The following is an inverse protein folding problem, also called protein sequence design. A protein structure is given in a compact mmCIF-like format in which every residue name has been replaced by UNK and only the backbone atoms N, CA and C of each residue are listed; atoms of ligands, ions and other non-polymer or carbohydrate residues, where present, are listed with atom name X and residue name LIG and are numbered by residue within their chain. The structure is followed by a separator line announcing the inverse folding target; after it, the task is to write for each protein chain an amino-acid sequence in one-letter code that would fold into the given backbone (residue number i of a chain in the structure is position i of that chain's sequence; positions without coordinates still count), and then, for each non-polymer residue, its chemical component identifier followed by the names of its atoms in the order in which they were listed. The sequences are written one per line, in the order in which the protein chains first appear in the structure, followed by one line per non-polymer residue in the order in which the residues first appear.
data_IF_756771191993
#
_entry.id   IF_756771191993
#
_cell.length_a   1.000
_cell.length_b   1.000
_cell.length_c   1.000
_cell.angle_alpha   90.00
_cell.angle_beta   90.00
_cell.angle_gamma   90.00
#
_symmetry.space_group_name_H-M   'P 1'
#
loop_
_entity.id
_entity.type
_entity.pdbx_description
1 polymer ?
#
# COMPACT_ATOMS: atom_id res chain seq x y z
N UNK A 1 53.92 32.03 22.16
CA UNK A 1 52.79 33.35 21.46
C UNK A 1 51.68 32.95 21.31
N UNK A 2 50.97 33.69 22.42
CA UNK A 2 50.06 35.11 22.05
C UNK A 2 48.71 34.91 21.34
N UNK A 3 47.49 34.82 21.45
CA UNK A 3 46.45 35.35 22.66
C UNK A 3 45.79 35.20 22.25
N UNK A 4 44.61 34.32 22.84
CA UNK A 4 43.40 34.98 23.67
C UNK A 4 42.71 36.23 23.86
N UNK A 5 41.06 35.42 23.29
CA UNK A 5 40.39 36.73 23.92
C UNK A 5 38.97 35.90 24.30
N UNK A 6 38.69 36.08 25.66
CA UNK A 6 37.44 35.94 26.02
C UNK A 6 36.51 37.43 26.23
N UNK A 7 35.45 37.43 25.55
CA UNK A 7 34.61 38.75 26.55
C UNK A 7 33.34 38.09 27.03
N UNK A 8 33.01 38.78 28.36
CA UNK A 8 32.30 38.55 28.84
C UNK A 8 31.03 39.27 29.20
N UNK A 9 29.73 39.07 29.66
CA UNK A 9 28.62 39.88 30.17
C UNK A 9 27.60 40.77 29.79
N UNK A 10 26.34 40.75 29.61
CA UNK A 10 26.05 41.86 30.59
C UNK A 10 24.48 41.27 30.25
N UNK A 11 23.92 41.08 31.81
CA UNK A 11 22.92 41.06 32.58
C UNK A 11 21.94 42.69 32.67
N UNK A 12 21.01 42.74 32.10
CA UNK A 12 20.13 43.65 32.92
C UNK A 12 18.80 43.30 33.31
N UNK A 13 18.43 43.29 35.00
CA UNK A 13 17.23 43.42 35.07
C UNK A 13 16.87 44.92 35.48
N UNK A 14 15.23 44.97 35.06
CA UNK A 14 14.79 46.09 35.61
C UNK A 14 13.64 45.84 36.35
N UNK A 15 13.29 45.73 37.13
CA UNK A 15 11.54 45.65 38.80
C UNK A 15 11.42 47.46 38.23
N UNK A 16 10.34 47.51 38.10
CA UNK A 16 9.24 48.25 38.63
C UNK A 16 7.91 47.68 39.46
N UNK A 17 7.25 48.11 40.38
CA UNK A 17 6.26 48.02 40.84
C UNK A 17 5.80 48.70 40.88
N UNK A 18 4.27 48.75 41.27
CA UNK A 18 2.67 49.55 41.23
C UNK A 18 1.78 49.45 40.87
N UNK A 19 0.67 49.34 40.75
CA UNK A 19 -0.34 49.93 42.23
C UNK A 19 -1.26 49.02 42.19
N UNK A 20 -2.22 48.73 43.58
CA UNK A 20 -3.51 48.20 43.26
C UNK A 20 -4.75 48.76 42.93
N UNK A 21 -5.41 48.60 42.47
CA UNK A 21 -6.67 48.71 42.50
C UNK A 21 -8.15 47.84 42.43
N UNK A 22 -8.50 47.42 43.67
CA UNK A 22 -9.55 46.80 44.33
C UNK A 22 -11.03 46.86 43.47
N UNK A 23 -11.63 46.34 42.65
CA UNK A 23 -12.94 46.52 42.83
C UNK A 23 -13.11 45.12 42.50
N UNK A 24 -14.65 44.68 43.23
CA UNK A 24 -15.66 44.06 44.03
C UNK A 24 -16.80 43.74 42.84
N UNK A 25 -16.65 42.80 41.86
CA UNK A 25 -17.80 42.49 41.54
C UNK A 25 -18.12 40.56 41.52
N UNK A 26 -19.31 40.24 42.24
CA UNK A 26 -19.62 38.77 42.39
C UNK A 26 -19.39 38.01 40.95
N UNK A 27 -18.91 36.87 41.51
CA UNK A 27 -18.67 35.79 40.55
C UNK A 27 -20.19 35.57 39.89
N UNK A 28 -21.14 35.37 39.02
CA UNK A 28 -21.73 34.65 38.00
C UNK A 28 -21.17 33.26 37.84
N UNK A 29 -21.85 32.26 38.20
CA UNK A 29 -21.48 30.72 38.51
C UNK A 29 -21.89 30.47 36.51
N UNK A 30 -20.68 30.19 36.20
CA UNK A 30 -20.17 29.17 34.64
C UNK A 30 -20.46 28.07 35.01
N UNK A 31 -21.84 27.43 34.28
CA UNK A 31 -22.08 26.00 34.23
C UNK A 31 -20.96 25.40 33.71
N UNK A 32 -19.78 24.58 34.22
CA UNK A 32 -18.75 24.75 33.19
C UNK A 32 -19.52 23.01 32.77
N UNK A 33 -20.39 22.71 31.81
CA UNK A 33 -20.26 21.64 30.83
C UNK A 33 -19.13 21.10 30.81
N UNK A 34 -18.89 19.96 31.19
CA UNK A 34 -17.58 18.88 30.53
C UNK A 34 -18.01 18.29 29.77
N UNK A 35 -17.10 18.98 28.24
CA UNK A 35 -17.08 18.25 26.53
C UNK A 35 -16.53 17.00 26.93
N UNK A 36 -17.64 16.12 27.10
CA UNK A 36 -17.18 14.65 26.81
C UNK A 36 -16.68 14.89 25.23
N UNK A 37 -15.52 14.49 25.15
CA UNK A 37 -14.99 14.65 23.91
C UNK A 37 -15.24 13.04 23.32
N UNK A 38 -16.28 12.84 23.22
CA UNK A 38 -16.86 11.56 22.03
C UNK A 38 -16.23 11.43 20.64
N UNK A 39 -15.31 11.14 20.80
CA UNK A 39 -14.44 10.27 19.65
C UNK A 39 -15.50 9.66 18.67
N UNK A 40 -16.34 10.51 17.66
CA UNK A 40 -17.27 10.73 17.01
C UNK A 40 -16.78 9.48 15.87
N UNK A 41 -17.03 8.40 16.01
CA UNK A 41 -16.43 7.29 14.96
C UNK A 41 -17.36 7.57 13.66
N UNK A 42 -16.38 7.95 13.09
CA UNK A 42 -16.83 8.16 11.76
C UNK A 42 -18.17 6.96 10.94
N UNK A 43 -19.26 7.99 10.93
CA UNK A 43 -20.21 6.77 9.99
C UNK A 43 -20.08 6.39 9.25
N UNK A 44 -20.67 4.92 9.08
CA UNK A 44 -20.05 4.07 8.14
C UNK A 44 -20.84 5.02 6.89
N UNK A 45 -20.29 5.10 5.77
CA UNK A 45 -20.64 6.21 4.44
C UNK A 45 -21.64 5.37 3.77
N UNK A 46 -22.73 5.77 4.36
CA UNK A 46 -24.27 4.67 3.61
C UNK A 46 -24.39 5.69 2.48
N UNK A 47 -24.10 5.12 1.28
CA UNK A 47 -24.18 5.06 -0.34
C UNK A 47 -22.84 4.68 -1.07
N UNK A 48 -21.48 4.44 -0.54
CA UNK A 48 -20.70 3.69 -1.41
C UNK A 48 -21.19 2.40 -1.63
N UNK A 49 -21.52 2.15 -2.96
CA UNK A 49 -21.74 1.20 -3.75
C UNK A 49 -20.58 0.35 -3.70
N UNK A 50 -19.81 -0.26 -2.69
CA UNK A 50 -19.19 -1.60 -2.41
C UNK A 50 -19.40 -2.32 -3.23
N UNK A 51 -18.82 -2.34 -4.69
CA UNK A 51 -19.10 -3.62 -5.87
C UNK A 51 -18.95 -4.76 -5.08
N UNK A 52 -19.87 -5.69 -4.30
CA UNK A 52 -19.59 -7.20 -3.82
C UNK A 52 -18.50 -7.50 -4.73
N UNK A 53 -17.81 -8.21 -4.16
CA UNK A 53 -16.64 -9.29 -4.96
C UNK A 53 -18.25 -10.04 -5.31
N UNK A 54 -17.85 -10.50 -6.78
CA UNK A 54 -18.50 -11.23 -7.84
C UNK A 54 -18.22 -12.49 -7.50
N UNK A 55 -18.73 -13.51 -7.59
CA UNK A 55 -18.33 -14.89 -7.93
C UNK A 55 -18.35 -15.33 -9.22
N UNK A 56 -17.22 -15.88 -9.84
CA UNK A 56 -16.98 -15.82 -11.37
C UNK A 56 -17.20 -17.08 -11.58
N UNK A 57 -17.43 -18.14 -10.92
CA UNK A 57 -17.34 -19.28 -11.07
C UNK A 57 -16.03 -20.33 -11.65
N UNK A 58 -14.91 -19.67 -10.99
CA UNK A 58 -13.24 -19.97 -11.10
C UNK A 58 -13.34 -21.52 -10.35
N UNK A 59 -12.28 -21.63 -11.33
CA UNK A 59 -11.14 -22.82 -10.06
C UNK A 59 -10.73 -22.47 -9.31
N UNK A 60 -10.08 -21.51 -8.80
CA UNK A 60 -8.97 -20.99 -7.82
C UNK A 60 -7.85 -20.93 -8.67
N UNK A 61 -6.61 -20.64 -8.46
CA UNK A 61 -5.11 -20.40 -8.75
C UNK A 61 -4.98 -21.16 -9.36
N UNK A 62 -3.94 -21.29 -10.64
CA UNK A 62 -2.82 -22.26 -11.63
C UNK A 62 -2.70 -23.45 -10.21
N UNK A 63 -2.61 -24.85 -10.73
CA UNK A 63 -1.17 -25.65 -10.31
C UNK A 63 -0.41 -25.12 -9.87
N UNK A 64 0.27 -25.41 -8.67
CA UNK A 64 1.32 -25.23 -7.82
C UNK A 64 1.47 -24.14 -7.83
N UNK A 65 0.52 -23.06 -7.17
CA UNK A 65 0.09 -21.98 -6.89
C UNK A 65 -0.81 -21.96 -5.73
N UNK A 66 -0.48 -21.05 -4.82
CA UNK A 66 -1.31 -20.55 -3.16
C UNK A 66 -1.76 -19.51 -3.58
N UNK A 67 -3.31 -19.39 -3.32
CA UNK A 67 -4.12 -18.31 -3.46
C UNK A 67 -4.61 -18.03 -1.99
N UNK A 68 -4.73 -16.41 -1.89
CA UNK A 68 -4.81 -15.62 -0.14
C UNK A 68 -6.07 -14.75 -0.52
N UNK A 69 -7.22 -14.88 0.18
CA UNK A 69 -7.66 -13.52 -0.26
C UNK A 69 -7.76 -12.54 1.14
N UNK A 70 -8.43 -11.47 0.56
CA UNK A 70 -8.20 -10.20 1.95
C UNK A 70 -8.97 -10.59 2.84
N UNK A 71 -10.20 -11.31 2.57
CA UNK A 71 -10.89 -11.56 3.48
C UNK A 71 -11.76 -12.84 3.78
N UNK A 72 -11.19 -13.01 4.84
CA UNK A 72 -11.38 -14.55 5.30
C UNK A 72 -12.79 -15.10 4.89
N UNK A 73 -13.71 -14.59 4.65
CA UNK A 73 -15.02 -14.92 4.41
C UNK A 73 -15.17 -15.11 3.41
N UNK A 74 -14.22 -14.87 1.96
CA UNK A 74 -14.27 -14.88 0.77
C UNK A 74 -13.45 -16.43 0.20
N UNK A 75 -13.80 -16.93 -1.13
CA UNK A 75 -13.34 -18.01 -0.85
C UNK A 75 -12.41 -17.63 -2.42
N UNK A 76 -11.32 -18.34 -2.42
CA UNK A 76 -10.29 -17.94 -3.38
C UNK A 76 -10.44 -19.00 -4.80
N UNK A 77 -11.59 -19.83 -4.62
CA UNK A 77 -12.05 -20.35 -5.54
C UNK A 77 -13.44 -20.12 -6.70
N UNK A 78 -14.12 -18.44 -6.00
CA UNK A 78 -14.49 -17.75 -6.50
C UNK A 78 -13.82 -16.84 -7.77
N UNK A 79 -12.31 -16.79 -7.78
CA UNK A 79 -11.49 -16.28 -8.50
C UNK A 79 -11.20 -17.53 -10.26
N UNK A 80 -11.51 -16.50 -11.31
CA UNK A 80 -11.44 -17.86 -12.08
C UNK A 80 -10.20 -17.48 -12.86
N UNK A 81 -9.16 -18.66 -13.21
CA UNK A 81 -7.87 -18.43 -13.99
C UNK A 81 -8.13 -19.20 -15.28
N UNK A 82 -7.42 -18.67 -15.94
CA UNK A 82 -7.26 -19.72 -17.34
C UNK A 82 -5.85 -19.41 -17.78
N UNK A 83 -4.94 -20.65 -17.94
CA UNK A 83 -3.96 -21.26 -18.79
C UNK A 83 -3.83 -20.53 -20.24
N UNK A 84 -2.72 -19.19 -20.72
CA UNK A 84 -3.04 -18.63 -21.97
C UNK A 84 -1.43 -18.16 -22.33
N UNK A 85 -0.59 -19.03 -23.59
CA UNK A 85 0.64 -18.74 -23.51
C UNK A 85 1.73 -18.46 -22.80
N UNK A 86 1.64 -19.42 -21.51
CA UNK A 86 2.51 -19.10 -20.74
C UNK A 86 1.90 -17.58 -19.46
N UNK A 87 1.14 -17.09 -19.44
CA UNK A 87 -0.09 -16.35 -19.09
C UNK A 87 -1.33 -17.15 -17.90
N UNK A 88 -1.22 -16.09 -17.12
CA UNK A 88 -2.46 -16.35 -16.66
C UNK A 88 -3.73 -15.16 -17.03
N UNK A 89 -5.20 -15.39 -17.84
CA UNK A 89 -6.13 -14.77 -17.85
C UNK A 89 -6.97 -14.69 -16.38
N UNK A 90 -7.19 -13.73 -15.89
CA UNK A 90 -7.53 -13.89 -14.34
C UNK A 90 -8.52 -12.85 -14.45
N UNK A 91 -9.93 -13.53 -14.20
CA UNK A 91 -10.93 -12.57 -13.98
C UNK A 91 -11.86 -12.92 -12.23
N UNK A 92 -11.46 -11.80 -11.82
CA UNK A 92 -11.23 -12.09 -9.84
C UNK A 92 -12.47 -11.72 -9.67
N UNK A 93 -13.45 -12.44 -8.67
CA UNK A 93 -14.36 -11.93 -7.39
C UNK A 93 -13.65 -11.20 -6.71
N UNK A 94 -13.42 -12.05 -5.19
CA UNK A 94 -12.17 -11.80 -4.23
C UNK A 94 -11.09 -11.15 -4.41
N UNK A 95 -10.34 -10.00 -3.83
CA UNK A 95 -9.12 -9.70 -3.77
C UNK A 95 -8.33 -10.58 -3.34
N UNK A 96 -7.29 -10.84 -3.62
CA UNK A 96 -6.61 -11.87 -3.41
C UNK A 96 -4.78 -11.24 -4.04
N UNK A 97 -3.89 -12.17 -3.09
CA UNK A 97 -2.42 -12.60 -3.40
C UNK A 97 -2.13 -13.99 -4.03
N UNK A 98 -1.82 -13.87 -5.13
CA UNK A 98 -1.65 -16.06 -5.74
C UNK A 98 0.48 -15.64 -5.58
N UNK A 99 0.72 -16.39 -5.25
CA UNK A 99 2.44 -17.28 -4.92
C UNK A 99 2.36 -18.18 -5.03
N UNK A 100 3.78 -18.79 -5.50
CA UNK A 100 4.51 -20.25 -5.30
C UNK A 100 5.66 -20.08 -3.68
N UNK A 101 5.53 -21.13 -3.45
CA UNK A 101 6.90 -21.07 -2.67
C UNK A 101 7.83 -21.01 -2.66
N UNK A 102 8.06 -21.72 -3.87
CA UNK A 102 9.36 -21.78 -4.83
C UNK A 102 9.85 -20.60 -5.15
N UNK A 103 9.30 -19.50 -5.56
CA UNK A 103 9.40 -18.25 -6.15
C UNK A 103 9.59 -17.04 -4.48
N UNK A 104 10.83 -17.79 -4.32
CA UNK A 104 11.46 -16.72 -3.00
C UNK A 104 12.81 -16.37 -3.51
N UNK A 105 12.73 -14.81 -2.29
CA UNK A 105 14.22 -14.27 -2.86
C UNK A 105 14.40 -13.65 -1.12
N UNK A 106 15.94 -13.59 -1.59
CA UNK A 106 16.58 -12.72 -0.41
C UNK A 106 18.11 -11.72 -0.92
N UNK A 107 17.95 -10.81 0.07
CA UNK A 107 19.11 -9.96 -0.13
C UNK A 107 18.81 -9.05 -1.35
N UNK A 108 20.00 -8.96 -2.24
CA UNK A 108 19.89 -8.61 -3.87
C UNK A 108 18.90 -9.17 -4.97
N UNK A 109 18.34 -8.60 -5.31
CA UNK A 109 17.26 -9.18 -6.19
C UNK A 109 17.07 -8.36 -7.18
N UNK A 110 16.07 -9.16 -8.42
CA UNK A 110 14.78 -7.84 -9.19
C UNK A 110 14.09 -9.03 -9.35
N UNK A 111 12.61 -8.74 -9.19
CA UNK A 111 11.26 -9.10 -9.01
C UNK A 111 10.51 -8.52 -9.91
N UNK A 112 9.83 -9.24 -11.20
CA UNK A 112 9.56 -8.83 -12.14
C UNK A 112 7.76 -9.21 -12.52
N UNK A 113 7.03 -8.69 -12.97
CA UNK A 113 5.67 -9.20 -13.89
C UNK A 113 4.92 -8.33 -14.96
N UNK A 114 4.66 -8.71 -15.60
CA UNK A 114 3.66 -8.10 -16.72
C UNK A 114 2.14 -8.27 -16.49
N UNK A 115 1.33 -7.15 -16.60
CA UNK A 115 0.08 -7.53 -15.76
C UNK A 115 -0.84 -6.59 -17.03
N UNK A 116 -1.06 -6.97 -18.13
CA UNK A 116 -2.20 -6.10 -18.78
C UNK A 116 -3.46 -6.05 -18.29
N UNK A 117 -4.27 -4.52 -18.02
CA UNK A 117 -6.04 -4.81 -18.07
C UNK A 117 -6.36 -4.88 -19.39
N UNK A 118 -7.46 -5.77 -19.15
CA UNK A 118 -8.02 -5.90 -20.47
C UNK A 118 -9.84 -5.64 -20.54
N UNK A 119 -10.15 -5.00 -19.39
CA UNK A 119 -11.64 -4.34 -19.42
C UNK A 119 -11.37 -3.31 -18.15
N UNK A 120 -12.26 -2.33 -18.46
CA UNK A 120 -12.68 -1.42 -17.73
C UNK A 120 -13.21 -1.73 -16.68
N UNK A 121 -12.50 -1.85 -15.22
CA UNK A 121 -13.42 -2.04 -14.17
C UNK A 121 -14.63 -1.31 -13.92
N UNK A 122 -15.56 -1.94 -12.91
CA UNK A 122 -16.68 -0.89 -12.60
C UNK A 122 -15.94 0.43 -11.52
N UNK A 123 -14.99 0.63 -11.24
CA UNK A 123 -14.17 1.42 -10.27
C UNK A 123 -12.82 1.11 -10.06
N UNK A 124 -11.85 2.48 -9.70
CA UNK A 124 -10.42 2.06 -10.26
C UNK A 124 -9.66 0.57 -9.31
N UNK A 125 -9.64 0.21 -9.53
CA UNK A 125 -8.97 -1.00 -8.94
C UNK A 125 -7.55 -1.37 -9.45
N UNK A 126 -6.70 -2.22 -8.71
CA UNK A 126 -5.71 -2.17 -8.63
C UNK A 126 -4.75 -3.60 -8.48
N UNK A 127 -3.61 -3.63 -8.93
CA UNK A 127 -3.20 -4.61 -9.40
C UNK A 127 -1.85 -4.58 -9.33
N UNK A 128 -0.51 -5.97 -8.83
CA UNK A 128 0.36 -5.49 -9.03
C UNK A 128 1.41 -6.78 -8.28
N UNK A 129 2.81 -6.23 -8.12
CA UNK A 129 3.56 -6.90 -7.51
C UNK A 129 3.87 -7.18 -6.05
N UNK A 130 4.16 -8.45 -5.72
CA UNK A 130 4.45 -8.66 -3.73
C UNK A 130 5.75 -9.08 -3.53
N UNK A 131 6.24 -8.70 -2.79
CA UNK A 131 7.64 -8.88 -2.28
C UNK A 131 7.93 -9.72 -0.73
N UNK A 132 8.67 -10.05 -0.41
CA UNK A 132 8.90 -10.29 0.80
C UNK A 132 8.14 -11.18 1.85
N UNK A 133 7.51 -11.68 1.03
CA UNK A 133 6.46 -12.89 1.84
C UNK A 133 6.59 -14.05 3.07
N UNK A 134 5.98 -13.67 4.09
CA UNK A 134 6.77 -14.93 5.12
C UNK A 134 4.58 -14.71 5.53
N UNK A 135 4.47 -16.45 5.71
CA UNK A 135 3.74 -16.29 6.77
C UNK A 135 2.33 -16.24 6.02
N UNK A 136 2.51 -16.76 4.65
CA UNK A 136 0.80 -15.90 3.72
C UNK A 136 -0.13 -16.75 3.63
N UNK A 137 0.20 -17.92 4.42
CA UNK A 137 -1.07 -19.01 4.83
C UNK A 137 -1.95 -18.27 6.04
N UNK A 138 -0.87 -17.95 7.16
CA UNK A 138 -1.32 -17.59 8.55
C UNK A 138 -1.88 -16.34 8.69
N UNK A 139 -2.14 -16.20 10.53
CA UNK A 139 -2.40 -15.17 10.38
C UNK A 139 -1.91 -13.98 10.68
N UNK A 140 -0.42 -14.03 10.23
CA UNK A 140 0.85 -13.44 10.83
C UNK A 140 1.49 -13.49 9.56
N UNK A 141 0.83 -13.34 8.44
CA UNK A 141 1.17 -12.82 7.13
C UNK A 141 1.81 -11.40 7.00
N UNK A 142 3.00 -11.32 6.42
CA UNK A 142 3.44 -10.29 6.11
C UNK A 142 4.40 -10.09 4.56
N UNK A 143 3.94 -8.85 3.78
CA UNK A 143 4.66 -8.96 2.62
C UNK A 143 4.84 -7.71 2.44
N UNK A 144 5.68 -6.58 1.35
CA UNK A 144 5.17 -5.77 0.46
C UNK A 144 4.54 -5.44 -0.70
N UNK A 145 3.73 -4.90 -1.32
CA UNK A 145 3.29 -5.05 -2.40
C UNK A 145 3.18 -3.11 -3.08
N UNK A 146 3.26 -3.57 -4.10
CA UNK A 146 3.55 -2.18 -4.88
C UNK A 146 2.63 -2.42 -6.57
N UNK A 147 1.65 -1.56 -6.18
CA UNK A 147 0.32 -2.14 -7.60
C UNK A 147 0.16 -0.45 -7.99
N UNK A 148 -0.31 -0.66 -9.41
CA UNK A 148 -0.56 0.72 -10.46
C UNK A 148 -2.59 -0.24 -10.47
N UNK A 149 -3.04 1.38 -10.58
CA UNK A 149 -3.90 1.28 -12.04
C UNK A 149 -4.75 1.88 -13.06
N UNK A 150 -5.44 1.37 -13.73
CA UNK A 150 -5.88 2.07 -15.02
C UNK A 150 -5.90 3.60 -15.14
N UNK A 151 -5.95 4.25 -13.54
CA UNK A 151 -5.84 5.52 -13.91
C UNK A 151 -5.02 6.29 -14.45
N UNK A 152 -3.75 5.96 -14.07
CA UNK A 152 -2.22 6.10 -14.33
C UNK A 152 -1.37 6.30 -12.22
N UNK A 153 -1.93 5.67 -11.66
CA UNK A 153 -1.15 5.67 -10.65
C UNK A 153 -0.69 4.64 -9.74
N UNK A 154 0.40 4.77 -9.17
CA UNK A 154 0.74 3.56 -8.65
C UNK A 154 0.74 3.86 -6.69
N UNK A 155 0.93 2.48 -5.97
CA UNK A 155 0.94 3.01 -4.42
C UNK A 155 1.77 1.48 -4.22
N UNK A 156 2.39 1.88 -2.81
CA UNK A 156 3.26 1.18 -1.97
C UNK A 156 2.43 1.06 -0.83
N UNK A 157 2.41 -0.52 -0.37
CA UNK A 157 1.79 -0.82 0.59
C UNK A 157 2.36 -1.72 1.50
N UNK A 158 2.66 -1.95 2.69
CA UNK A 158 3.20 -3.28 3.75
C UNK A 158 1.66 -4.06 4.44
N UNK A 159 1.15 -5.31 4.47
CA UNK A 159 0.60 -6.27 5.20
C UNK A 159 1.81 -6.68 6.43
N UNK A 160 0.67 -6.29 7.41
CA UNK A 160 1.61 -7.42 9.14
C UNK A 160 0.71 -7.50 9.63
N UNK A 161 0.37 -8.75 9.52
CA UNK A 161 -1.30 -9.64 9.40
C UNK A 161 -2.47 -9.07 9.49
N UNK A 162 -3.31 -8.48 10.40
CA UNK A 162 -4.61 -7.73 9.48
C UNK A 162 -4.16 -6.75 9.18
N UNK A 163 -3.34 -6.05 9.31
CA UNK A 163 -2.67 -4.48 9.48
C UNK A 163 -2.43 -4.24 7.80
N UNK A 164 -2.73 -3.29 6.97
CA UNK A 164 -2.54 -2.79 5.80
C UNK A 164 -1.95 -1.30 6.26
N UNK A 165 -0.48 -1.31 5.99
CA UNK A 165 -0.04 0.51 6.37
C UNK A 165 0.12 0.12 4.66
N UNK A 166 -0.39 2.28 4.32
CA UNK A 166 0.61 2.58 3.21
C UNK A 166 1.38 3.21 3.28
N UNK A 167 2.59 3.29 2.69
CA UNK A 167 3.98 3.71 2.35
C UNK A 167 3.75 5.22 1.25
N UNK A 168 2.71 4.82 0.34
CA UNK A 168 2.98 5.53 -0.88
C UNK A 168 1.57 5.54 -0.86
N UNK A 169 0.72 6.59 -0.84
CA UNK A 169 -0.56 6.61 -0.86
C UNK A 169 -0.78 6.80 -3.37
N UNK A 170 -1.63 6.43 -3.56
CA UNK A 170 -1.88 6.78 -4.88
C UNK A 170 -1.55 7.83 -5.00
N UNK A 171 -0.66 7.84 -6.46
CA UNK A 171 0.21 9.03 -6.87
C UNK A 171 0.23 9.21 -8.30
N UNK A 172 0.07 9.72 -8.88
CA UNK A 172 0.01 9.93 -10.80
C UNK A 172 1.76 9.94 -10.39
N UNK A 173 1.86 9.74 -11.58
CA UNK A 173 2.95 8.49 -11.93
C UNK A 173 3.09 9.19 -13.80
N UNK A 174 4.41 9.93 -14.69
CA UNK A 174 3.67 9.69 -16.49
C UNK A 174 4.62 8.26 -16.88
N UNK A 175 5.10 7.68 -15.78
CA UNK A 175 5.45 6.10 -16.26
C UNK A 175 4.46 5.03 -16.37
N UNK A 176 3.03 5.35 -15.64
CA UNK A 176 2.30 4.64 -15.07
C UNK A 176 1.23 5.06 -16.35
N UNK A 177 1.06 4.16 -17.45
CA UNK A 177 -0.30 4.01 -18.86
C UNK A 177 -1.25 4.85 -18.05
N UNK A 178 -1.99 5.05 -18.60
CA UNK A 178 -4.04 5.12 -18.10
C UNK A 178 -4.22 4.48 -19.26
N UNK A 179 -5.06 4.15 -18.68
CA UNK A 179 -5.85 2.52 -19.86
C UNK A 179 -6.52 3.73 -21.01
N UNK A 180 -7.08 2.84 -22.11
CA UNK A 180 -7.39 3.64 -22.95
C UNK A 180 -9.09 3.59 -22.70
N UNK A 181 -9.59 4.38 -24.30
CA UNK A 181 -11.12 4.14 -23.81
C UNK A 181 -11.84 2.84 -23.73
N UNK A 182 -10.90 1.65 -24.10
CA UNK A 182 -11.62 0.49 -23.83
C UNK A 182 -11.17 0.05 -22.69
N UNK A 183 -10.48 0.46 -21.67
CA UNK A 183 -9.99 0.05 -20.46
C UNK A 183 -8.89 -0.60 -20.58
N UNK A 184 -8.07 -0.52 -21.62
CA UNK A 184 -7.04 -1.21 -21.59
C UNK A 184 -5.54 -0.61 -21.37
N UNK A 185 -4.79 -1.71 -20.66
CA UNK A 185 -3.34 -1.14 -20.14
C UNK A 185 -2.20 -2.15 -20.09
N UNK A 186 -1.02 -2.23 -20.05
CA UNK A 186 0.13 -3.24 -20.29
C UNK A 186 0.99 -2.38 -18.98
N UNK A 187 1.39 -3.21 -18.03
CA UNK A 187 2.46 -2.64 -17.05
C UNK A 187 3.72 -3.75 -16.78
N UNK A 188 4.65 -3.60 -17.20
CA UNK A 188 5.96 -4.34 -16.74
C UNK A 188 6.69 -3.68 -15.29
N UNK A 189 6.00 -4.35 -14.21
CA UNK A 189 6.28 -3.81 -13.39
C UNK A 189 7.06 -4.61 -12.41
N UNK A 190 8.24 -4.21 -11.93
CA UNK A 190 9.62 -4.11 -10.95
C UNK A 190 10.01 -3.78 -9.89
N UNK A 191 10.41 -4.61 -8.65
CA UNK A 191 10.71 -4.42 -7.53
C UNK A 191 12.23 -4.85 -7.47
N UNK A 192 13.21 -3.54 -7.66
CA UNK A 192 14.89 -4.14 -7.86
C UNK A 192 15.31 -3.63 -6.24
N UNK A 193 15.38 -4.69 -4.95
CA UNK A 193 15.99 -4.53 -4.15
C UNK A 193 17.32 -4.56 -3.71
N UNK A 194 18.21 -3.92 -3.45
CA UNK A 194 19.85 -3.61 -3.15
C UNK A 194 19.74 -4.01 -1.46
N UNK A 195 21.24 -3.54 -0.71
CA UNK A 195 21.40 -4.16 0.28
C UNK A 195 20.52 -3.04 1.38
N UNK A 196 19.87 -1.43 0.84
CA UNK A 196 19.68 -0.35 1.46
C UNK A 196 18.25 0.20 1.13
N UNK A 197 18.10 -0.45 -0.37
CA UNK A 197 16.72 0.23 -0.64
C UNK A 197 15.90 -0.83 -1.62
N UNK A 198 14.58 0.03 -1.81
CA UNK A 198 13.97 -0.92 -3.10
C UNK A 198 13.51 0.30 -3.71
N UNK A 199 14.01 -0.08 -5.04
CA UNK A 199 13.34 0.92 -6.62
C UNK A 199 12.19 -0.23 -7.00
N UNK A 200 11.30 0.73 -6.79
CA UNK A 200 9.07 0.06 -7.54
C UNK A 200 10.02 1.02 -9.59
N UNK A 201 9.47 0.41 -10.42
CA UNK A 201 9.54 0.43 -11.82
C UNK A 201 7.99 0.36 -12.71
N UNK A 202 8.17 0.85 -13.35
CA UNK A 202 6.97 0.84 -13.88
C UNK A 202 7.18 0.75 -15.73
N UNK A 203 7.41 -0.32 -16.67
CA UNK A 203 7.83 -0.44 -17.64
C UNK A 203 9.41 0.18 -18.18
N UNK A 204 10.28 -0.26 -17.03
CA UNK A 204 11.68 0.02 -16.85
C UNK A 204 12.37 1.28 -16.10
N UNK A 205 11.13 2.01 -16.28
CA UNK A 205 11.59 3.34 -15.52
C UNK A 205 11.03 3.09 -13.84
N UNK A 206 11.84 4.17 -13.26
CA UNK A 206 11.89 3.88 -11.62
C UNK A 206 10.70 5.19 -11.24
N UNK A 207 9.94 4.71 -10.78
CA UNK A 207 8.70 5.59 -9.70
C UNK A 207 8.59 6.11 -8.66
N UNK A 208 9.40 4.99 -7.71
CA UNK A 208 9.38 5.58 -6.71
C UNK A 208 10.96 4.49 -5.93
N UNK A 209 11.57 5.28 -5.15
CA UNK A 209 13.03 4.37 -4.35
C UNK A 209 12.77 4.90 -3.10
N UNK A 210 12.50 3.99 -2.02
CA UNK A 210 12.47 3.27 -0.61
C UNK A 210 13.21 3.03 0.02
N UNK A 211 13.80 3.58 1.40
CA UNK A 211 14.87 2.64 1.94
C UNK A 211 14.01 1.39 2.05
N UNK A 212 14.79 0.20 2.69
CA UNK A 212 14.66 -1.07 2.91
C UNK A 212 13.85 -1.28 4.33
N UNK A 213 14.44 -0.17 5.19
CA UNK A 213 14.22 -0.19 6.56
C UNK A 213 12.46 -0.08 6.38
N UNK A 214 11.81 -0.84 7.05
CA UNK A 214 10.24 -0.77 7.36
C UNK A 214 9.28 -1.21 5.83
N UNK A 215 9.79 -2.23 5.35
CA UNK A 215 9.48 -3.15 4.13
C UNK A 215 9.56 -4.61 4.34
N UNK A 216 9.42 -5.19 3.96
CA UNK A 216 9.08 -6.83 3.98
C UNK A 216 10.06 -6.95 2.60
N UNK A 217 11.07 -7.53 2.46
CA UNK A 217 12.13 -7.69 0.98
C UNK A 217 12.38 -9.04 1.04
N UNK A 218 12.45 -9.70 2.02
CA UNK A 218 13.58 -11.33 2.08
C UNK A 218 11.92 -12.15 2.35
N UNK A 219 11.39 -13.02 1.24
CA UNK A 219 11.00 -14.20 1.40
C UNK A 219 10.12 -13.97 0.21
N UNK A 220 9.09 -14.63 -0.36
CA UNK A 220 8.25 -15.30 -1.18
C UNK A 220 7.71 -14.18 -2.17
N UNK A 221 7.46 -14.25 -3.36
CA UNK A 221 7.52 -12.92 -4.25
C UNK A 221 5.91 -13.51 -5.19
N UNK A 222 5.40 -13.17 -5.44
CA UNK A 222 3.72 -13.52 -5.82
C UNK A 222 3.62 -11.88 -6.94
N UNK A 223 1.96 -11.82 -6.56
CA UNK A 223 1.10 -10.84 -7.54
C UNK A 223 -0.36 -10.71 -6.97
N UNK A 224 -0.89 -9.45 -6.36
CA UNK A 224 -1.79 -9.15 -5.87
C UNK A 224 -2.50 -8.46 -7.23
N UNK A 225 -3.78 -9.49 -6.80
CA UNK A 225 -5.40 -8.70 -8.08
C UNK A 225 -6.14 -8.57 -7.05
N UNK A 226 -6.72 -7.05 -7.20
CA UNK A 226 -7.55 -6.53 -6.33
C UNK A 226 -9.09 -7.10 -7.16
N UNK A 227 -10.02 -6.83 -6.44
CA UNK A 227 -11.45 -7.68 -6.94
C UNK A 227 -12.30 -6.77 -8.28
N UNK A 228 -13.16 -7.24 -8.78
CA UNK A 228 -13.82 -7.01 -10.13
C UNK A 228 -13.20 -6.86 -11.42
N UNK A 229 -11.66 -7.35 -11.68
CA UNK A 229 -10.97 -7.26 -12.23
C UNK A 229 -10.82 -8.32 -13.60
N UNK A 230 -10.77 -7.84 -14.86
CA UNK A 230 -10.42 -8.89 -15.93
C UNK A 230 -8.63 -8.22 -16.56
N UNK A 231 -7.79 -9.17 -16.07
CA UNK A 231 -6.47 -9.03 -16.55
C UNK A 231 -5.49 -10.17 -17.00
N UNK A 232 -4.73 -9.79 -18.09
CA UNK A 232 -3.57 -11.27 -18.46
C UNK A 232 -2.25 -11.08 -17.57
N UNK A 233 -1.84 -11.81 -16.72
CA UNK A 233 -0.79 -11.98 -15.62
C UNK A 233 0.24 -12.99 -16.09
N UNK A 234 1.48 -12.07 -16.17
CA UNK A 234 3.20 -13.39 -16.16
C UNK A 234 3.28 -13.46 -15.53
N UNK A 235 3.61 -14.50 -14.84
CA UNK A 235 3.93 -15.28 -13.70
C UNK A 235 5.65 -14.67 -13.47
N UNK A 236 5.52 -15.03 -12.13
CA UNK A 236 6.75 -13.62 -11.30
C UNK A 236 8.10 -14.06 -11.53
N UNK A 237 8.80 -13.25 -12.03
CA UNK A 237 10.25 -13.75 -12.78
C UNK A 237 11.46 -13.31 -11.07
N UNK A 238 12.24 -13.78 -10.71
CA UNK A 238 12.99 -13.10 -10.35
C UNK A 238 14.19 -13.53 -10.79
N UNK A 239 15.41 -12.79 -10.72
CA UNK A 239 16.84 -12.17 -11.08
C UNK A 239 17.83 -12.06 -9.76
N UNK A 240 19.13 -12.76 -9.55
CA UNK A 240 20.02 -12.57 -9.07
C UNK A 240 20.82 -11.94 -9.39
#
# INVERSE_FOLDING_TARGET
MHTGNRNTIAALACALAGTLGACSSAPKAVDTAAAAGGSAAAAPMAGMNHDADKATGGSGVPAGYTGRTDNAGKNIADAKYAESNGRWDVTTGPAHIVYAAKDSASGAYTATTTIDQLATPSHPEAYGLVIGGSDLAGAGQRYTYFIVRGTGEYSVKVRDGAAARTIVDFTANPAVPKADAGGKASYALGAQVTGDSVKFMVNGTTVKSLPKAGLFTDGVVGVRVNHNLHVLVTPVQIRK
#
